data_IF_721782350103
#
_entry.id   IF_721782350103
#
_cell.length_a   1.000
_cell.length_b   1.000
_cell.length_c   1.000
_cell.angle_alpha   90.00
_cell.angle_beta   90.00
_cell.angle_gamma   90.00
#
_symmetry.space_group_name_H-M   'P 1'
#
loop_
_entity.id
_entity.type
_entity.pdbx_description
1 polymer ?
#
# COMPACT_ATOMS: atom_id res chain seq x y z
N UNK A 1 8.02 9.36 8.61
CA UNK A 1 7.69 8.29 7.93
C UNK A 1 6.22 7.90 7.14
N UNK A 2 6.01 7.52 6.18
CA UNK A 2 5.01 6.91 5.17
C UNK A 2 4.47 5.55 5.10
N UNK A 3 3.62 5.52 6.25
CA UNK A 3 2.99 4.11 5.99
C UNK A 3 1.50 3.38 5.10
N UNK A 4 2.05 3.11 4.09
CA UNK A 4 0.36 2.54 2.94
C UNK A 4 0.28 1.25 3.63
N UNK A 5 -1.27 1.14 4.27
CA UNK A 5 -1.96 0.39 4.47
C UNK A 5 -2.32 -0.21 3.88
N UNK A 6 -2.04 -1.23 2.95
CA UNK A 6 -2.89 -2.35 1.50
C UNK A 6 -2.66 -3.71 1.92
N UNK A 7 -2.71 -4.38 2.77
CA UNK A 7 -2.59 -5.27 3.81
C UNK A 7 -3.53 -6.51 3.69
N UNK A 8 -5.13 -5.85 3.30
CA UNK A 8 -5.97 -6.79 2.47
C UNK A 8 -6.35 -6.67 1.23
N UNK A 9 -6.99 -7.61 1.20
CA UNK A 9 -7.50 -7.18 -0.51
C UNK A 9 -8.30 -6.57 -0.89
N UNK A 10 -8.70 -6.30 -2.51
CA UNK A 10 -9.82 -5.69 -2.52
C UNK A 10 -11.30 -6.31 -2.02
N UNK A 11 -12.61 -5.23 -1.92
CA UNK A 11 -13.65 -5.71 -1.75
C UNK A 11 -14.18 -6.92 -3.06
N UNK A 12 -15.18 -7.85 -2.51
CA UNK A 12 -15.33 -8.69 -4.06
C UNK A 12 -15.91 -8.36 -4.82
N UNK A 13 -16.27 -6.99 -5.32
CA UNK A 13 -16.93 -6.09 -6.15
C UNK A 13 -15.93 -5.86 -7.08
N UNK A 14 -14.92 -5.35 -6.52
CA UNK A 14 -13.74 -5.05 -7.28
C UNK A 14 -12.76 -6.03 -7.64
N UNK A 15 -12.31 -7.54 -7.25
CA UNK A 15 -11.75 -8.45 -6.85
C UNK A 15 -12.35 -9.10 -8.37
N UNK A 16 -13.71 -9.22 -8.27
CA UNK A 16 -14.49 -9.75 -9.42
C UNK A 16 -13.68 -9.66 -10.61
N UNK A 17 -13.67 -7.75 -11.01
CA UNK A 17 -12.80 -7.46 -11.93
C UNK A 17 -11.22 -7.38 -12.09
N UNK A 18 -10.85 -7.30 -11.44
CA UNK A 18 -9.36 -7.27 -11.00
C UNK A 18 -8.61 -8.34 -10.47
N UNK A 19 -9.57 -9.55 -9.94
CA UNK A 19 -8.56 -10.25 -9.71
C UNK A 19 -8.11 -10.30 -8.11
N UNK A 20 -6.94 -11.01 -7.26
CA UNK A 20 -7.16 -10.60 -5.72
C UNK A 20 -5.88 -10.03 -5.31
N UNK A 21 -6.24 -9.10 -6.00
CA UNK A 21 -4.61 -8.21 -5.36
C UNK A 21 -5.16 -6.90 -4.34
N UNK A 22 -3.86 -6.51 -3.52
CA UNK A 22 -4.45 -5.63 -2.52
C UNK A 22 -4.69 -4.31 -3.28
N UNK A 23 -5.36 -3.35 -2.33
CA UNK A 23 -5.96 -1.66 -3.06
C UNK A 23 -4.73 -0.98 -3.60
N UNK A 24 -3.34 -1.15 -3.23
CA UNK A 24 -2.45 -0.29 -3.98
C UNK A 24 -1.77 -0.50 -5.29
N UNK A 25 -2.16 -2.48 -5.54
CA UNK A 25 -2.02 -2.61 -6.89
C UNK A 25 -3.62 -2.22 -7.73
N UNK A 26 -4.25 -1.44 -7.77
CA UNK A 26 -5.39 -0.94 -8.53
C UNK A 26 -5.09 -0.11 -9.56
N UNK A 27 -5.44 -0.60 -10.72
CA UNK A 27 -4.69 0.65 -11.79
C UNK A 27 -5.68 1.83 -12.03
N UNK A 28 -4.82 3.09 -11.85
CA UNK A 28 -5.30 4.71 -11.72
C UNK A 28 -4.60 5.46 -12.82
N UNK A 29 -5.15 5.78 -13.68
CA UNK A 29 -4.75 6.75 -14.80
C UNK A 29 -3.19 6.04 -15.68
N UNK A 30 -3.23 4.86 -15.89
CA UNK A 30 -2.41 3.75 -16.70
C UNK A 30 -1.20 3.58 -15.69
N UNK A 31 -1.22 3.65 -14.06
CA UNK A 31 -0.19 3.57 -13.65
C UNK A 31 -0.91 2.69 -12.35
N UNK A 32 -0.08 1.91 -11.32
CA UNK A 32 -0.73 1.32 -10.16
C UNK A 32 -0.76 2.05 -9.37
N UNK A 33 -1.88 2.26 -8.57
CA UNK A 33 -2.00 2.82 -7.04
C UNK A 33 -0.42 3.49 -6.53
N UNK A 34 0.06 2.21 -6.17
CA UNK A 34 0.77 2.47 -5.00
C UNK A 34 2.27 3.75 -5.52
N UNK A 35 2.31 3.71 -7.34
CA UNK A 35 3.01 4.57 -7.66
C UNK A 35 2.34 6.04 -6.96
N UNK A 36 1.56 6.19 -7.36
CA UNK A 36 0.62 8.06 -6.82
C UNK A 36 1.18 7.96 -5.36
N UNK A 37 0.64 6.85 -4.61
CA UNK A 37 1.00 6.65 -3.36
C UNK A 37 2.31 7.11 -2.78
N UNK A 38 3.42 6.58 -3.35
CA UNK A 38 4.76 6.77 -3.13
C UNK A 38 5.58 8.49 -3.62
N UNK A 39 4.47 8.78 -4.29
CA UNK A 39 4.74 10.22 -4.65
C UNK A 39 4.07 11.22 -3.55
N UNK A 40 3.27 10.65 -2.87
CA UNK A 40 2.96 11.41 -1.81
C UNK A 40 4.11 11.66 -0.84
N UNK A 41 4.72 10.85 -0.75
CA UNK A 41 5.83 10.89 0.25
C UNK A 41 6.64 11.85 0.20
N UNK A 42 7.60 12.47 1.18
CA UNK A 42 8.40 13.85 1.44
C UNK A 42 9.80 13.05 0.99
N UNK A 43 11.25 13.80 0.54
CA UNK A 43 11.77 13.69 0.73
C UNK A 43 12.75 12.99 2.04
N UNK A 44 13.88 12.19 1.64
CA UNK A 44 14.09 11.71 3.23
C UNK A 44 13.16 11.28 4.27
N UNK A 45 11.84 10.83 4.25
CA UNK A 45 11.04 9.71 4.86
C UNK A 45 11.43 8.48 4.49
N UNK A 46 11.00 7.71 5.55
CA UNK A 46 10.92 6.03 5.30
C UNK A 46 9.86 5.95 4.63
N UNK A 47 9.38 5.17 3.79
CA UNK A 47 8.13 4.61 2.83
C UNK A 47 8.41 3.10 2.90
N UNK A 48 6.87 2.71 3.89
CA UNK A 48 6.70 1.27 4.09
C UNK A 48 5.22 0.93 3.27
N UNK A 49 5.16 0.16 2.51
CA UNK A 49 3.62 -0.42 1.72
C UNK A 49 3.51 -2.19 2.59
N UNK A 50 2.65 -2.02 3.03
CA UNK A 50 2.01 -2.99 3.99
C UNK A 50 1.00 -3.81 2.98
N UNK A 51 1.87 -5.28 3.04
CA UNK A 51 0.91 -5.88 1.68
C UNK A 51 0.85 -7.10 2.51
N UNK A 52 -0.21 -8.14 1.57
CA UNK A 52 -0.81 -9.33 2.25
C UNK A 52 0.39 -10.19 2.25
N UNK A 53 1.15 -10.90 3.09
CA UNK A 53 1.89 -11.92 2.70
C UNK A 53 2.24 -13.02 2.12
N UNK A 54 0.60 -13.96 1.59
CA UNK A 54 0.96 -14.50 0.33
C UNK A 54 0.54 -14.07 -0.96
N UNK A 55 0.43 -13.03 -0.87
CA UNK A 55 0.55 -11.80 -2.12
C UNK A 55 1.69 -12.13 -3.08
N UNK A 56 1.56 -12.49 -4.34
CA UNK A 56 2.64 -12.36 -5.23
C UNK A 56 2.39 -11.34 -6.58
N UNK A 57 3.52 -10.53 -6.42
CA UNK A 57 3.40 -9.54 -7.19
C UNK A 57 4.32 -9.92 -8.55
N UNK A 58 3.89 -8.93 -9.88
CA UNK A 58 4.93 -8.77 -10.92
C UNK A 58 6.11 -8.73 -10.27
N UNK A 59 7.11 -8.87 -11.59
CA UNK A 59 8.62 -8.83 -11.26
C UNK A 59 8.64 -6.78 -11.83
N UNK A 60 8.01 -6.56 -12.29
CA UNK A 60 8.23 -4.97 -12.67
C UNK A 60 7.84 -4.17 -11.78
N UNK A 61 7.00 -4.61 -11.05
CA UNK A 61 6.48 -3.65 -9.73
C UNK A 61 7.16 -4.04 -8.65
N UNK A 62 7.87 -5.03 -8.81
CA UNK A 62 9.10 -5.40 -7.11
C UNK A 62 10.15 -4.65 -7.29
N UNK A 63 10.40 -4.73 -8.65
CA UNK A 63 11.90 -3.66 -8.86
C UNK A 63 11.64 -2.37 -8.83
N UNK A 64 10.59 -1.54 -9.51
CA UNK A 64 10.19 -0.42 -9.19
C UNK A 64 9.84 0.02 -7.80
N UNK A 65 9.25 -0.65 -6.76
CA UNK A 65 9.20 -0.73 -5.38
C UNK A 65 10.86 -0.53 -4.77
N UNK A 66 11.74 -1.63 -5.17
CA UNK A 66 13.24 -1.53 -4.26
C UNK A 66 14.19 -0.32 -4.94
N UNK A 67 13.60 0.37 -6.40
CA UNK A 67 14.51 0.92 -6.89
C UNK A 67 14.05 2.46 -6.30
N UNK A 68 12.61 2.08 -5.97
CA UNK A 68 12.08 3.80 -5.19
C UNK A 68 12.17 3.73 -3.34
N UNK A 69 13.12 2.94 -3.39
CA UNK A 69 13.38 2.44 -1.63
C UNK A 69 12.45 2.57 -0.95
N UNK A 70 11.05 1.44 -1.22
CA UNK A 70 9.85 1.00 -0.98
C UNK A 70 9.98 0.23 0.19
N UNK A 71 9.77 0.10 1.17
CA UNK A 71 10.42 -1.46 2.44
C UNK A 71 8.68 -1.86 2.28
N UNK A 72 8.97 -2.95 2.07
CA UNK A 72 7.37 -3.38 1.47
C UNK A 72 7.61 -4.71 3.51
N UNK A 73 6.31 -4.61 3.76
CA UNK A 73 5.69 -5.15 5.04
C UNK A 73 4.97 -6.09 4.54
N UNK A 74 4.86 -7.92 4.78
CA UNK A 74 4.33 -8.84 4.80
C UNK A 74 3.23 -9.21 5.98
N UNK A 75 1.76 -9.11 6.01
CA UNK A 75 1.41 -9.44 7.34
C UNK A 75 0.01 -10.31 6.64
N UNK A 76 -0.52 -11.05 7.79
CA UNK A 76 -1.53 -11.49 7.43
C UNK A 76 -2.99 -10.71 7.18
N UNK A 77 -3.57 -11.28 5.58
CA UNK A 77 -4.77 -10.42 5.15
C UNK A 77 -5.85 -10.78 5.97
N UNK A 78 -6.08 -11.61 6.83
CA UNK A 78 -7.43 -11.78 7.57
C UNK A 78 -6.82 -10.65 8.81
N UNK A 79 -6.11 -10.12 9.16
CA UNK A 79 -6.25 -8.85 9.86
C UNK A 79 -7.01 -7.55 10.10
N UNK A 80 -7.52 -7.41 11.23
CA UNK A 80 -8.27 -6.21 11.20
C UNK A 80 -7.38 -4.99 10.61
N UNK A 81 -7.88 -3.64 10.50
CA UNK A 81 -7.14 -3.16 10.07
C UNK A 81 -6.09 -1.92 10.87
N UNK A 82 -6.58 -2.11 12.17
CA UNK A 82 -5.78 -1.55 13.35
C UNK A 82 -4.75 -2.73 13.78
N UNK A 83 -4.83 -4.07 13.80
CA UNK A 83 -4.26 -5.09 13.83
C UNK A 83 -3.08 -5.12 12.71
N UNK A 84 -3.48 -5.33 11.81
CA UNK A 84 -2.07 -4.76 10.54
C UNK A 84 -1.05 -3.60 10.56
N UNK A 85 -2.28 -2.51 11.36
CA UNK A 85 -1.04 -1.13 11.80
C UNK A 85 -0.34 -1.61 12.91
N UNK A 86 -0.61 -1.94 13.68
CA UNK A 86 -0.02 -2.42 15.19
C UNK A 86 1.53 -3.54 14.65
N UNK A 87 1.05 -4.19 13.99
CA UNK A 87 1.74 -5.44 13.44
C UNK A 87 3.27 -4.75 12.54
N UNK A 88 2.57 -3.86 11.78
CA UNK A 88 3.30 -3.16 10.99
C UNK A 88 4.57 -2.70 11.17
N UNK A 89 3.84 -1.82 12.11
CA UNK A 89 4.66 -0.61 13.38
C UNK A 89 5.98 -1.59 14.22
N UNK A 90 5.49 -2.62 14.74
CA UNK A 90 6.38 -3.75 15.40
C UNK A 90 7.35 -4.18 14.20
N UNK A 91 6.79 -4.72 13.90
CA UNK A 91 7.95 -4.58 12.20
C UNK A 91 8.85 -3.99 11.81
N UNK A 92 8.60 -2.27 12.38
CA UNK A 92 9.49 -1.60 11.33
C UNK A 92 10.55 -1.31 12.54
N UNK A 93 11.97 -1.70 12.38
CA UNK A 93 13.28 -1.29 13.32
C UNK A 93 13.46 -0.49 14.07
N UNK A 94 13.40 0.93 12.85
CA UNK A 94 14.17 1.86 12.80
C UNK A 94 12.87 3.12 12.78
N UNK A 95 12.69 3.47 13.81
CA UNK A 95 11.86 4.64 13.79
C UNK A 95 12.14 5.78 14.14
N UNK A 96 11.56 6.63 12.70
CA UNK A 96 12.36 7.90 12.66
C UNK A 96 11.77 9.18 13.60
N UNK A 97 12.05 10.28 13.89
CA UNK A 97 11.20 11.39 14.96
C UNK A 97 10.22 12.20 14.09
N UNK A 98 9.84 11.85 12.50
CA UNK A 98 9.62 12.52 12.04
C UNK A 98 7.91 13.02 11.90
N UNK A 99 7.98 12.05 12.93
CA UNK A 99 6.03 11.77 12.74
C UNK A 99 5.88 10.59 11.67
N UNK A 100 4.60 10.35 11.73
CA UNK A 100 4.28 8.98 11.05
C UNK A 100 2.71 9.62 10.44
N UNK A 101 2.92 9.22 8.62
CA UNK A 101 1.52 9.51 8.43
C UNK A 101 1.34 8.29 7.65
N UNK A 102 -0.27 8.14 8.25
CA UNK A 102 -0.90 6.48 7.32
C UNK A 102 -1.85 6.78 6.28
N UNK A 103 -1.64 6.01 5.30
CA UNK A 103 -2.55 6.11 3.62
C UNK A 103 -3.06 4.97 4.06
N UNK A 104 -4.16 5.11 3.70
CA UNK A 104 -4.87 3.48 3.09
C UNK A 104 -4.76 3.22 2.00
N UNK A 105 -5.03 2.22 1.45
CA UNK A 105 -4.74 1.88 0.18
C UNK A 105 -5.27 1.86 -0.96
N UNK A 106 -6.90 2.01 -0.92
CA UNK A 106 -7.30 2.38 -1.83
C UNK A 106 -7.97 4.37 -1.55
N UNK A 107 -7.14 4.84 -0.73
CA UNK A 107 -7.71 6.10 -0.64
C UNK A 107 -7.72 7.48 -1.85
N UNK A 108 -6.74 7.05 -2.98
CA UNK A 108 -6.67 7.63 -4.37
C UNK A 108 -7.60 7.34 -4.86
N UNK A 109 -8.02 5.93 -4.94
CA UNK A 109 -8.45 5.29 -6.16
C UNK A 109 -9.89 5.78 -5.52
N UNK A 110 -10.65 5.74 -4.08
CA UNK A 110 -11.80 5.90 -4.03
C UNK A 110 -12.34 7.34 -4.66
N UNK A 111 -10.98 8.41 -4.25
CA UNK A 111 -11.37 9.91 -4.47
C UNK A 111 -11.31 10.26 -6.05
N UNK A 112 -10.74 9.29 -6.50
CA UNK A 112 -10.83 9.53 -8.11
C UNK A 112 -12.08 9.00 -8.67
N UNK A 113 -12.62 8.16 -8.02
CA UNK A 113 -14.11 7.17 -8.05
C UNK A 113 -15.54 8.02 -8.19
N UNK A 114 -15.10 8.93 -7.01
CA UNK A 114 -16.05 10.06 -6.51
C UNK A 114 -15.85 11.18 -7.83
N UNK A 115 -14.87 11.52 -7.95
CA UNK A 115 -14.46 12.60 -9.13
C UNK A 115 -15.34 12.14 -10.50
N UNK A 116 -15.52 11.21 -10.37
CA UNK A 116 -16.82 11.08 -11.58
C UNK A 116 -17.58 10.69 -11.95
N UNK A 117 -18.17 10.72 -10.78
CA UNK A 117 -19.91 10.58 -10.04
C UNK A 117 -20.26 12.53 -10.16
#
# INVERSE_FOLDING_TARGET
MLLIMSGSYVQQELGAEFGSIPPSFLPLANKRLFKHQVSLGHDGHAIYLVLPEDFVFDKHDYEWLLRNKVTMIPVDSNLTLGQAIVTAWNLIGDKDDKGLQLLFGDTLFKKFLQGMI
#
